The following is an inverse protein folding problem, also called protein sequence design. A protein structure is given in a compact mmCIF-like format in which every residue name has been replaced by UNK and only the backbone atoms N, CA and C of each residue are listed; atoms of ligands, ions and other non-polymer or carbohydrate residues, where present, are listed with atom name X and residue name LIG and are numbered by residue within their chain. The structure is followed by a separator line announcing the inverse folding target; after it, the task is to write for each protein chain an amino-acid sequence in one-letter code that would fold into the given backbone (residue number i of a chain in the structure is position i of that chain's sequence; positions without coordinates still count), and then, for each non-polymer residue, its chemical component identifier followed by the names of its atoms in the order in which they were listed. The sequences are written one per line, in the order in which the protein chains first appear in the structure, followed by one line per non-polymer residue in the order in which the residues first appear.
data_IF_165512659188
#
_entry.id   IF_165512659188
#
_cell.length_a   1.000
_cell.length_b   1.000
_cell.length_c   1.000
_cell.angle_alpha   90.00
_cell.angle_beta   90.00
_cell.angle_gamma   90.00
#
_symmetry.space_group_name_H-M   'P 1'
#
loop_
_entity.id
_entity.type
_entity.pdbx_description
1 polymer ?
#
# COMPACT_ATOMS: atom_id res chain seq x y z
N UNK A 1 6.64 -8.16 59.41
CA UNK A 1 7.49 -7.43 58.10
C UNK A 1 7.98 -8.13 56.94
N UNK A 2 7.16 -8.53 56.02
CA UNK A 2 7.35 -7.87 55.02
C UNK A 2 8.27 -8.56 54.10
N UNK A 3 7.03 -9.61 53.59
CA UNK A 3 8.74 -10.47 52.03
C UNK A 3 7.81 -10.71 51.09
N UNK A 4 6.88 -10.21 51.19
CA UNK A 4 6.13 -10.15 49.40
C UNK A 4 6.87 -10.13 48.56
N UNK A 5 8.27 -10.19 48.48
CA UNK A 5 8.76 -10.04 46.93
C UNK A 5 8.09 -11.16 45.87
N UNK A 6 7.00 -10.74 45.63
CA UNK A 6 6.16 -10.95 44.08
C UNK A 6 7.22 -10.40 43.03
N UNK A 7 8.05 -11.77 42.48
CA UNK A 7 9.11 -11.25 41.57
C UNK A 7 8.35 -11.45 39.91
N UNK A 8 6.62 -10.30 40.01
CA UNK A 8 6.41 -10.62 38.64
C UNK A 8 7.53 -10.83 37.47
N UNK A 9 7.78 -11.57 36.71
CA UNK A 9 8.25 -11.70 35.30
C UNK A 9 8.06 -10.46 34.78
N UNK A 10 8.67 -9.55 34.47
CA UNK A 10 8.31 -8.54 33.39
C UNK A 10 7.95 -9.17 32.06
N UNK A 11 6.79 -9.35 31.74
CA UNK A 11 5.68 -9.60 30.43
C UNK A 11 7.35 -9.49 29.67
N UNK A 12 7.32 -10.64 29.01
CA UNK A 12 7.94 -11.31 27.75
C UNK A 12 7.53 -10.66 26.52
N UNK A 13 6.84 -9.19 26.69
CA UNK A 13 5.73 -9.24 25.43
C UNK A 13 6.89 -7.85 24.55
N UNK A 14 8.26 -7.22 25.05
CA UNK A 14 8.64 -6.68 24.42
C UNK A 14 9.78 -6.89 23.38
N UNK A 15 9.25 -7.93 23.24
CA UNK A 15 9.81 -8.85 21.70
C UNK A 15 8.79 -9.05 20.84
N UNK A 16 7.54 -9.08 21.08
CA UNK A 16 6.99 -8.87 19.90
C UNK A 16 6.57 -7.59 18.84
N UNK A 17 7.88 -7.42 18.10
CA UNK A 17 7.77 -6.88 17.23
C UNK A 17 6.80 -6.91 16.29
N UNK A 18 5.72 -6.45 16.05
CA UNK A 18 4.59 -6.24 14.75
C UNK A 18 5.26 -5.69 13.75
N UNK A 19 6.55 -5.64 13.79
CA UNK A 19 7.08 -4.73 12.72
C UNK A 19 7.61 -5.53 11.38
N UNK A 20 6.91 -6.71 11.05
CA UNK A 20 6.62 -7.59 10.32
C UNK A 20 5.82 -7.34 9.84
N UNK A 21 4.87 -6.44 9.64
CA UNK A 21 3.82 -5.70 9.12
C UNK A 21 4.56 -5.93 7.47
N UNK A 22 3.37 -7.14 6.98
CA UNK A 22 4.06 -7.61 5.56
C UNK A 22 4.06 -6.54 4.66
N UNK A 23 5.56 -5.97 4.23
CA UNK A 23 6.03 -5.31 3.31
C UNK A 23 5.84 -5.90 2.13
N UNK A 24 4.92 -5.92 1.25
CA UNK A 24 4.48 -6.15 0.14
C UNK A 24 5.83 -6.39 -1.32
N UNK A 25 6.00 -7.48 -1.81
CA UNK A 25 7.07 -7.33 -2.23
C UNK A 25 7.27 -6.94 -3.55
N UNK A 26 6.28 -6.34 -3.95
CA UNK A 26 5.62 -5.09 -4.73
C UNK A 26 5.21 -4.15 -4.08
N UNK A 27 6.03 -3.07 -3.94
CA UNK A 27 4.90 -1.77 -3.52
C UNK A 27 5.48 -0.84 -4.65
N UNK A 28 4.40 -0.09 -5.26
CA UNK A 28 4.09 0.48 -6.30
C UNK A 28 4.42 1.99 -5.49
N UNK A 29 5.73 2.40 -6.14
CA UNK A 29 5.50 3.90 -5.75
C UNK A 29 4.65 4.69 -6.25
N UNK A 30 4.28 5.93 -5.42
CA UNK A 30 3.27 7.05 -6.11
C UNK A 30 3.67 7.63 -7.61
N UNK A 31 4.97 7.73 -7.75
CA UNK A 31 5.09 7.76 -9.65
C UNK A 31 4.98 6.75 -10.52
N UNK A 32 4.48 5.53 -9.67
CA UNK A 32 4.62 4.60 -10.96
C UNK A 32 2.62 5.00 -11.37
N UNK A 33 1.90 5.21 -10.06
CA UNK A 33 0.42 5.55 -10.05
C UNK A 33 0.50 6.66 -10.93
N UNK A 34 0.97 7.85 -10.45
CA UNK A 34 0.72 8.87 -11.48
C UNK A 34 1.60 8.41 -12.69
N UNK A 35 2.16 8.02 -13.83
CA UNK A 35 2.21 7.25 -14.53
C UNK A 35 1.37 6.95 -15.51
N UNK A 36 0.55 5.83 -14.50
CA UNK A 36 -0.34 4.80 -14.95
C UNK A 36 -1.83 5.83 -15.40
N UNK A 37 -2.24 6.57 -14.13
CA UNK A 37 -3.16 8.04 -14.52
C UNK A 37 -3.26 8.68 -15.89
N UNK A 38 -1.79 9.44 -16.02
CA UNK A 38 -1.39 9.96 -17.38
C UNK A 38 -1.93 9.08 -18.88
N UNK A 39 -1.49 7.86 -18.59
CA UNK A 39 -1.63 7.19 -19.76
C UNK A 39 -2.85 6.44 -19.77
N UNK A 40 -3.75 6.64 -18.93
CA UNK A 40 -5.30 6.15 -19.38
C UNK A 40 -5.95 7.51 -19.62
N UNK A 41 -5.51 8.26 -19.24
CA UNK A 41 -5.99 9.64 -19.79
C UNK A 41 -5.87 10.04 -21.36
N UNK A 42 -4.49 9.45 -21.77
CA UNK A 42 -3.92 9.75 -22.73
C UNK A 42 -4.55 9.13 -24.32
N UNK A 43 -5.37 7.77 -23.40
CA UNK A 43 -5.58 6.94 -23.97
C UNK A 43 -7.42 7.12 -24.10
N UNK A 44 -8.13 7.91 -23.27
CA UNK A 44 -9.33 8.80 -22.90
C UNK A 44 -9.47 9.56 -24.10
N UNK A 45 -8.48 10.25 -24.25
CA UNK A 45 -8.35 11.46 -25.23
C UNK A 45 -8.06 10.90 -26.67
N UNK A 46 -7.31 9.92 -27.37
CA UNK A 46 -7.45 9.51 -28.43
C UNK A 46 -8.70 8.71 -28.66
N UNK A 47 -9.38 8.02 -27.84
CA UNK A 47 -10.43 7.27 -28.52
C UNK A 47 -12.11 8.89 -28.04
N UNK A 48 -11.53 9.93 -27.45
CA UNK A 48 -12.26 10.79 -27.66
C UNK A 48 -12.69 11.33 -29.21
N UNK A 49 -11.28 11.41 -29.24
CA UNK A 49 -10.73 12.25 -30.89
C UNK A 49 -11.04 11.17 -31.93
N UNK A 50 -10.59 9.88 -31.79
CA UNK A 50 -10.95 8.92 -32.87
C UNK A 50 -11.84 8.04 -32.46
N UNK A 51 -12.31 7.78 -31.60
CA UNK A 51 -13.46 6.53 -31.75
C UNK A 51 -15.13 7.44 -32.24
N UNK A 52 -15.10 8.40 -32.46
CA UNK A 52 -15.96 8.54 -33.48
C UNK A 52 -16.04 8.14 -34.75
N UNK A 53 -14.68 8.20 -35.22
CA UNK A 53 -14.14 7.63 -36.41
C UNK A 53 -13.79 6.05 -36.44
N UNK A 54 -13.57 5.86 -35.61
CA UNK A 54 -13.26 4.34 -35.14
C UNK A 54 -14.05 3.36 -35.18
N UNK A 55 -15.31 3.71 -34.14
CA UNK A 55 -16.71 3.31 -33.98
C UNK A 55 -17.95 3.49 -35.01
N UNK A 56 -17.52 4.49 -35.80
CA UNK A 56 -18.16 4.77 -36.75
C UNK A 56 -19.87 4.95 -36.35
N UNK A 57 -19.92 5.81 -36.05
CA UNK A 57 -21.59 6.07 -34.96
C UNK A 57 -21.63 7.72 -35.49
#
# INVERSE_FOLDING_TARGET
MASDKINMPQGSGGLMRYFDEYKSKIQLKPGHIVVLIIVVIILEIILHLYGNNWFGI
#
